data_IF_310231578707
#
_entry.id   IF_310231578707
#
_cell.length_a   1.000
_cell.length_b   1.000
_cell.length_c   1.000
_cell.angle_alpha   90.00
_cell.angle_beta   90.00
_cell.angle_gamma   90.00
#
_symmetry.space_group_name_H-M   'P 1'
#
loop_
_entity.id
_entity.type
_entity.pdbx_description
1 polymer ?
#
# COMPACT_ATOMS: atom_id res chain seq x y z
N UNK A 1 35.74 2.50 -2.79
CA UNK A 1 34.57 1.47 -2.90
C UNK A 1 33.94 2.32 -2.16
N UNK A 2 32.68 2.82 -2.40
CA UNK A 2 31.65 3.81 -1.92
C UNK A 2 30.49 2.95 -1.30
N UNK A 3 30.44 1.99 0.07
CA UNK A 3 30.06 1.26 0.92
C UNK A 3 28.47 1.57 1.32
N UNK A 4 28.46 3.15 1.33
CA UNK A 4 27.40 3.80 1.84
C UNK A 4 26.20 4.13 1.27
N UNK A 5 26.03 3.62 -0.70
CA UNK A 5 25.32 4.32 -1.44
C UNK A 5 23.83 2.81 -1.31
N UNK A 6 24.09 1.97 -0.59
CA UNK A 6 22.54 0.92 -0.52
C UNK A 6 22.61 0.92 0.74
N UNK A 7 22.86 1.28 1.76
CA UNK A 7 22.59 1.24 3.60
C UNK A 7 21.31 1.59 3.54
N UNK A 8 20.42 3.16 2.54
CA UNK A 8 19.67 3.27 3.24
C UNK A 8 18.14 2.86 2.32
N UNK A 9 18.13 2.07 1.00
CA UNK A 9 17.19 1.71 0.61
C UNK A 9 16.38 0.58 1.37
N UNK A 10 15.14 0.75 1.21
CA UNK A 10 14.22 -0.13 1.54
C UNK A 10 14.53 -1.93 1.61
N UNK A 11 14.39 -2.90 1.94
CA UNK A 11 15.17 -4.28 1.98
C UNK A 11 13.93 -5.05 0.72
N UNK A 12 12.64 -4.78 0.53
CA UNK A 12 11.76 -5.08 -0.36
C UNK A 12 10.83 -4.29 -0.62
N UNK A 13 10.11 -4.19 -1.72
CA UNK A 13 8.94 -3.77 -2.23
C UNK A 13 7.44 -4.67 -1.84
N UNK A 14 6.43 -3.75 -1.31
CA UNK A 14 5.64 -4.66 -0.71
C UNK A 14 4.12 -3.67 -1.94
N UNK A 15 3.54 -4.50 -1.92
CA UNK A 15 2.40 -4.25 -2.70
C UNK A 15 0.90 -4.61 -2.75
N UNK A 16 -0.06 -4.05 -2.93
CA UNK A 16 -1.76 -4.67 -2.53
C UNK A 16 -2.58 -4.32 -3.54
N UNK A 17 -3.31 -5.72 -4.01
CA UNK A 17 -3.75 -5.36 -5.50
C UNK A 17 -5.17 -6.14 -5.41
N UNK A 18 -5.80 -5.39 -5.55
CA UNK A 18 -7.07 -5.99 -5.38
C UNK A 18 -7.80 -7.08 -6.59
N UNK A 19 -8.37 -7.90 -6.18
CA UNK A 19 -8.64 -9.51 -7.10
C UNK A 19 -9.55 -8.72 -8.83
N UNK A 20 -10.55 -7.43 -8.43
CA UNK A 20 -11.05 -6.92 -9.64
C UNK A 20 -10.50 -5.27 -9.72
N UNK A 21 -9.26 -4.64 -8.96
CA UNK A 21 -8.82 -3.74 -9.19
C UNK A 21 -8.74 -3.01 -10.89
N UNK A 22 -8.52 -3.81 -11.90
CA UNK A 22 -8.30 -3.25 -13.41
C UNK A 22 -9.95 -2.55 -14.10
N UNK A 23 -11.24 -3.75 -13.24
CA UNK A 23 -12.34 -2.83 -13.64
C UNK A 23 -13.06 -2.69 -12.57
N UNK A 24 -12.58 -2.44 -11.67
CA UNK A 24 -13.19 -1.33 -10.30
C UNK A 24 -13.47 -0.20 -10.77
N UNK A 25 -14.45 0.33 -10.53
CA UNK A 25 -15.22 1.72 -10.33
C UNK A 25 -14.16 2.41 -9.67
N UNK A 26 -13.53 3.87 -9.94
CA UNK A 26 -12.49 4.49 -9.37
C UNK A 26 -13.11 6.07 -9.23
N UNK A 27 -13.11 6.58 -8.21
CA UNK A 27 -13.51 8.07 -7.72
C UNK A 27 -12.29 8.86 -7.35
N UNK A 28 -12.31 10.17 -7.32
CA UNK A 28 -11.83 11.26 -7.22
C UNK A 28 -11.75 11.46 -5.62
N UNK A 29 -10.45 11.61 -5.08
CA UNK A 29 -10.25 11.59 -3.71
C UNK A 29 -9.17 12.71 -3.32
N UNK A 30 -9.33 13.87 -3.22
CA UNK A 30 -8.47 15.34 -2.48
C UNK A 30 -7.70 14.59 -1.57
N UNK A 31 -6.01 14.44 -1.26
CA UNK A 31 -5.42 14.69 -0.32
C UNK A 31 -5.22 15.59 0.06
N UNK A 32 -4.68 15.62 1.35
CA UNK A 32 -4.19 16.50 2.12
C UNK A 32 -3.40 17.64 1.51
N UNK A 33 -2.60 17.31 0.78
CA UNK A 33 -1.61 17.87 -0.20
C UNK A 33 -1.93 18.64 -1.29
N UNK A 34 -3.90 18.78 -1.25
CA UNK A 34 -4.48 19.28 -2.51
C UNK A 34 -4.66 18.42 -3.43
N UNK A 35 -3.41 17.48 -4.04
CA UNK A 35 -3.11 16.62 -5.28
C UNK A 35 -4.94 15.87 -4.83
N UNK A 36 -5.53 15.53 -6.29
CA UNK A 36 -6.58 14.47 -6.16
C UNK A 36 -5.60 13.49 -7.04
N UNK A 37 -6.17 12.20 -6.24
CA UNK A 37 -5.91 10.88 -6.62
C UNK A 37 -7.38 10.27 -7.22
N UNK A 38 -7.00 8.88 -8.07
CA UNK A 38 -8.19 8.35 -8.02
C UNK A 38 -8.12 6.86 -6.91
N UNK A 39 -9.08 6.92 -7.06
CA UNK A 39 -9.14 5.40 -5.59
C UNK A 39 -10.25 4.71 -5.83
N UNK A 40 -9.87 3.47 -5.73
CA UNK A 40 -10.90 2.31 -5.88
C UNK A 40 -12.33 2.54 -4.88
N UNK A 41 -13.49 2.46 -5.20
CA UNK A 41 -14.71 2.57 -4.56
C UNK A 41 -15.19 1.36 -4.15
N UNK A 42 -15.33 1.16 -2.81
CA UNK A 42 -16.31 -0.32 -2.19
C UNK A 42 -17.33 0.44 -1.62
N UNK A 43 -18.61 -0.28 -1.24
CA UNK A 43 -19.37 0.06 -0.78
C UNK A 43 -20.14 -1.09 0.50
N UNK A 44 -20.51 -1.20 1.65
CA UNK A 44 -20.76 -1.70 3.01
C UNK A 44 -21.13 -3.26 2.14
N UNK A 45 -21.26 -4.21 3.11
CA UNK A 45 -20.99 -5.25 2.90
C UNK A 45 -20.25 -6.27 1.72
N UNK A 46 -19.67 -5.25 0.58
CA UNK A 46 -18.95 -6.07 -0.22
C UNK A 46 -17.42 -6.34 0.21
N UNK A 47 -17.39 -7.94 -0.56
CA UNK A 47 -15.72 -8.23 -0.24
C UNK A 47 -14.80 -7.61 -0.64
N UNK A 48 -13.92 -7.73 -0.22
CA UNK A 48 -12.43 -6.83 -0.52
C UNK A 48 -11.54 -8.46 -0.24
N UNK A 49 -11.15 -8.37 -1.68
CA UNK A 49 -9.94 -9.59 -1.83
C UNK A 49 -8.87 -9.26 -2.93
N UNK A 50 -8.27 -9.33 -2.63
CA UNK A 50 -6.97 -9.35 -3.13
C UNK A 50 -5.44 -10.11 -2.83
N UNK A 51 -4.04 -9.39 -3.69
CA UNK A 51 -3.04 -10.20 -3.10
C UNK A 51 -2.33 -9.09 -3.04
N UNK A 52 -1.64 -9.62 -1.35
CA UNK A 52 -0.20 -8.90 -1.09
C UNK A 52 1.17 -9.39 -2.09
N UNK A 53 1.66 -9.01 -2.11
CA UNK A 53 3.05 -9.25 -3.25
C UNK A 53 4.22 -8.50 -1.96
N UNK A 54 5.31 -9.52 -1.68
CA UNK A 54 6.91 -8.72 -1.28
C UNK A 54 8.12 -9.26 -1.87
N UNK A 55 8.38 -8.47 -2.23
CA UNK A 55 9.32 -8.51 -3.29
C UNK A 55 10.80 -8.01 -2.63
N UNK A 56 11.62 -8.91 -1.93
CA UNK A 56 12.57 -8.36 -1.57
C UNK A 56 14.07 -8.00 -2.87
N UNK A 57 14.76 -7.09 -2.67
CA UNK A 57 15.39 -6.18 -3.79
C UNK A 57 16.36 -7.54 -3.92
N UNK A 58 16.97 -7.54 -5.10
CA UNK A 58 18.37 -8.43 -5.40
C UNK A 58 19.24 -8.41 -3.98
N UNK A 59 19.58 -9.61 -4.06
CA UNK A 59 20.84 -10.16 -2.91
C UNK A 59 20.37 -9.33 -1.22
N UNK A 60 19.10 -8.69 -1.25
CA UNK A 60 18.66 -8.73 -0.12
C UNK A 60 17.51 -9.89 0.71
N UNK A 61 17.54 -9.73 1.75
CA UNK A 61 17.26 -11.20 2.68
C UNK A 61 16.56 -10.05 3.18
N UNK A 62 15.36 -10.69 3.64
CA UNK A 62 13.53 -9.77 4.50
C UNK A 62 13.42 -11.08 5.67
N UNK A 63 14.17 -11.19 6.94
CA UNK A 63 13.68 -11.90 7.78
C UNK A 63 12.68 -11.30 8.64
N UNK A 64 11.46 -12.52 8.80
CA UNK A 64 10.48 -11.36 9.96
C UNK A 64 10.06 -12.31 10.58
N UNK A 65 9.05 -11.93 11.90
CA UNK A 65 8.03 -12.86 12.76
C UNK A 65 6.65 -13.22 12.16
N UNK A 66 6.29 -12.75 11.07
CA UNK A 66 4.94 -12.45 10.44
C UNK A 66 4.45 -11.32 9.78
N UNK A 67 3.68 -11.51 8.87
CA UNK A 67 2.67 -10.84 7.77
C UNK A 67 1.58 -10.95 8.35
N UNK A 68 0.84 -9.73 8.38
CA UNK A 68 0.07 -9.37 8.22
C UNK A 68 -0.53 -8.21 7.67
N UNK A 69 -2.43 -8.34 7.26
CA UNK A 69 -3.09 -7.84 6.38
C UNK A 69 -4.40 -6.91 7.00
N UNK A 70 -4.15 -5.94 7.18
CA UNK A 70 -5.64 -5.18 7.66
C UNK A 70 -6.45 -4.30 7.01
N UNK A 71 -7.36 -4.28 7.10
CA UNK A 71 -8.58 -3.20 6.97
C UNK A 71 -8.77 -2.32 7.69
N UNK A 72 -8.54 -1.17 7.91
CA UNK A 72 -8.49 -0.26 8.88
C UNK A 72 -9.56 0.94 8.19
N UNK A 73 -10.85 1.23 9.10
CA UNK A 73 -11.18 2.41 9.04
C UNK A 73 -11.35 3.41 9.79
N UNK A 74 -11.13 4.44 10.07
CA UNK A 74 -10.53 5.20 11.20
C UNK A 74 -11.15 6.90 10.65
N UNK A 75 -11.13 7.81 11.70
CA UNK A 75 -12.33 9.06 11.53
C UNK A 75 -10.64 9.68 11.94
N UNK A 76 -10.08 10.58 11.29
CA UNK A 76 -8.82 11.24 11.27
C UNK A 76 -9.44 12.81 12.07
N UNK A 77 -8.50 13.41 13.28
CA UNK A 77 -9.24 14.63 13.80
C UNK A 77 -8.04 15.54 13.40
N UNK A 78 -8.30 16.52 12.37
CA UNK A 78 -8.06 17.60 11.98
C UNK A 78 -6.95 18.72 13.01
N UNK A 79 -6.44 18.52 13.55
CA UNK A 79 -6.06 19.57 14.49
C UNK A 79 -5.44 21.29 13.91
N UNK A 80 -6.54 21.69 14.79
CA UNK A 80 -6.34 23.65 13.65
C UNK A 80 -4.94 23.69 13.48
#
# INVERSE_FOLDING_TARGET
MNYLLGAFKPACNISITFSDGKNRKQVPMKKENGQTALVPLFQSQETLSGKVCIEPYQGKKVEHNGVKVELLGQIGVQLP
#
